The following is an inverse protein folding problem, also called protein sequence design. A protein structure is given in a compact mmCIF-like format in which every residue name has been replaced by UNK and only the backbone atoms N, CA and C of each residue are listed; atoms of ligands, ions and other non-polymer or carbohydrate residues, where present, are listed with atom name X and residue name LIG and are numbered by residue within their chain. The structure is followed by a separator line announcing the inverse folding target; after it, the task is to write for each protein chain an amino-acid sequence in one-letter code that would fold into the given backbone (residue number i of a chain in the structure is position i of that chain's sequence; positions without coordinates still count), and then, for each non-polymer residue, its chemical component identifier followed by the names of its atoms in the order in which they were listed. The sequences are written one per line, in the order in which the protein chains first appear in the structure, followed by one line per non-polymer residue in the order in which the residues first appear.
data_IF_676694473526
#
_entry.id   IF_676694473526
#
_cell.length_a   1.000
_cell.length_b   1.000
_cell.length_c   1.000
_cell.angle_alpha   90.00
_cell.angle_beta   90.00
_cell.angle_gamma   90.00
#
_symmetry.space_group_name_H-M   'P 1'
#
loop_
_entity.id
_entity.type
_entity.pdbx_description
1 polymer ?
#
# COMPACT_ATOMS: atom_id res chain seq x y z
N UNK A 1 48.99 33.93 -24.30
CA UNK A 1 50.34 33.25 -23.82
C UNK A 1 50.08 32.78 -22.72
N UNK A 2 49.93 31.35 -22.69
CA UNK A 2 49.99 29.97 -21.37
C UNK A 2 50.83 29.24 -21.11
N UNK A 3 51.08 28.59 -20.35
CA UNK A 3 53.26 27.95 -19.81
C UNK A 3 52.73 26.52 -20.01
N UNK A 4 53.27 26.17 -20.94
CA UNK A 4 53.58 24.72 -21.00
C UNK A 4 54.20 23.78 -20.42
N UNK A 5 54.40 23.26 -19.11
CA UNK A 5 55.74 22.33 -17.77
C UNK A 5 54.90 22.01 -16.54
N UNK A 6 53.56 21.19 -17.08
CA UNK A 6 53.13 20.60 -15.85
C UNK A 6 52.37 18.98 -15.89
N UNK A 7 53.07 18.60 -17.01
CA UNK A 7 52.23 17.02 -17.19
C UNK A 7 53.20 15.98 -17.48
N UNK A 8 54.76 16.14 -16.78
CA UNK A 8 55.70 14.63 -16.92
C UNK A 8 55.60 14.17 -15.54
N UNK A 9 55.29 14.82 -14.10
CA UNK A 9 55.40 14.17 -13.00
C UNK A 9 54.22 13.24 -12.97
N UNK A 10 53.39 13.19 -13.25
CA UNK A 10 52.28 12.47 -12.89
C UNK A 10 51.91 10.78 -13.31
N UNK A 11 53.25 10.58 -14.32
CA UNK A 11 53.12 9.02 -15.33
C UNK A 11 53.94 8.50 -14.23
N UNK A 12 54.78 8.55 -13.60
CA UNK A 12 56.49 8.13 -12.91
C UNK A 12 55.53 7.65 -11.33
N UNK A 13 54.50 8.24 -11.02
CA UNK A 13 54.30 7.71 -9.54
C UNK A 13 53.51 6.75 -10.13
N UNK A 14 52.39 6.53 -10.92
CA UNK A 14 51.82 4.79 -11.33
C UNK A 14 52.41 3.75 -11.46
N UNK A 15 53.82 3.83 -11.88
CA UNK A 15 54.33 2.54 -12.19
C UNK A 15 55.23 1.77 -10.45
N UNK A 16 55.18 2.51 -10.00
CA UNK A 16 55.96 1.89 -8.42
C UNK A 16 54.79 1.41 -7.48
N UNK A 17 53.78 1.45 -7.70
CA UNK A 17 52.30 1.36 -6.60
C UNK A 17 51.87 -0.27 -7.02
N UNK A 18 52.34 -0.70 -7.98
CA UNK A 18 51.67 -1.40 -9.10
C UNK A 18 52.58 -2.74 -8.68
N UNK A 19 54.32 -2.49 -8.52
CA UNK A 19 54.73 -3.66 -8.13
C UNK A 19 54.99 -4.12 -6.77
N UNK A 20 54.46 -3.50 -5.97
CA UNK A 20 54.03 -3.95 -4.44
C UNK A 20 52.79 -5.60 -3.81
N UNK A 21 52.36 -5.75 -5.57
CA UNK A 21 51.66 -6.33 -5.21
C UNK A 21 51.44 -8.46 -5.84
N UNK A 22 52.53 -8.07 -5.81
CA UNK A 22 53.03 -10.03 -6.58
C UNK A 22 53.61 -10.45 -5.37
N UNK A 23 53.01 -11.39 -4.35
CA UNK A 23 53.61 -12.44 -3.79
C UNK A 23 53.62 -13.24 -4.66
N UNK A 24 54.86 -14.50 -4.02
CA UNK A 24 54.55 -15.42 -4.85
C UNK A 24 53.92 -16.84 -4.48
N UNK A 25 52.91 -17.51 -5.37
CA UNK A 25 52.16 -18.30 -5.16
C UNK A 25 52.78 -19.71 -5.03
N UNK A 26 53.06 -19.72 -3.29
CA UNK A 26 53.74 -21.01 -3.05
C UNK A 26 53.02 -21.73 -1.52
N UNK A 27 52.70 -22.89 -2.25
CA UNK A 27 52.19 -24.50 -1.26
C UNK A 27 50.47 -23.86 -1.08
N UNK A 28 49.57 -24.96 -1.84
CA UNK A 28 48.33 -25.42 -1.42
C UNK A 28 48.17 -25.67 0.09
N UNK A 29 48.74 -25.41 1.05
CA UNK A 29 48.12 -25.72 2.18
C UNK A 29 46.66 -26.85 1.94
N UNK A 30 46.35 -27.63 2.21
CA UNK A 30 44.45 -28.11 2.41
C UNK A 30 43.71 -27.96 3.36
N UNK A 31 43.40 -26.70 3.04
CA UNK A 31 42.13 -26.08 4.26
C UNK A 31 41.62 -28.01 4.68
N UNK A 32 41.71 -27.95 6.19
CA UNK A 32 41.04 -29.05 7.02
C UNK A 32 39.23 -28.69 6.56
N UNK A 33 38.77 -29.74 5.97
CA UNK A 33 37.18 -30.06 5.68
C UNK A 33 36.50 -29.30 7.28
N UNK A 34 35.56 -28.93 7.21
CA UNK A 34 35.07 -28.14 8.06
C UNK A 34 34.38 -29.10 9.00
N UNK A 35 34.98 -28.84 10.29
CA UNK A 35 34.61 -30.36 10.81
C UNK A 35 32.69 -29.75 11.28
N UNK A 36 32.15 -30.74 11.20
CA UNK A 36 30.72 -30.89 10.92
C UNK A 36 30.37 -30.34 12.59
N UNK A 37 30.55 -29.49 13.24
CA UNK A 37 29.66 -29.26 14.16
C UNK A 37 28.35 -29.24 13.99
N UNK A 38 28.26 -30.86 14.46
CA UNK A 38 26.14 -30.99 15.19
C UNK A 38 26.26 -30.19 15.96
N UNK A 39 25.92 -28.78 15.62
CA UNK A 39 25.08 -28.07 17.21
C UNK A 39 24.05 -28.76 17.53
N UNK A 40 24.54 -29.68 18.73
CA UNK A 40 23.62 -30.10 19.26
C UNK A 40 22.54 -29.26 19.64
N UNK A 41 21.18 -29.80 19.46
CA UNK A 41 20.03 -29.18 19.75
C UNK A 41 20.35 -29.07 21.30
N UNK A 42 20.35 -28.14 21.72
CA UNK A 42 20.38 -27.85 23.51
C UNK A 42 19.20 -29.14 23.56
N UNK A 43 20.15 -30.14 25.01
CA UNK A 43 19.43 -31.19 25.05
C UNK A 43 18.77 -31.18 26.81
N UNK A 44 18.87 -29.71 27.10
CA UNK A 44 18.70 -29.21 28.04
C UNK A 44 17.88 -27.87 27.72
N UNK A 45 16.45 -28.56 27.01
CA UNK A 45 15.52 -27.74 26.90
C UNK A 45 14.26 -27.79 28.04
N UNK A 46 14.94 -27.32 29.08
CA UNK A 46 13.83 -27.29 30.20
C UNK A 46 12.58 -26.51 30.02
N UNK A 47 11.41 -26.99 30.80
CA UNK A 47 10.24 -26.70 30.87
C UNK A 47 9.87 -25.57 31.43
N UNK A 48 10.90 -24.17 31.59
CA UNK A 48 10.78 -23.29 32.27
C UNK A 48 10.71 -21.92 30.79
N UNK A 49 10.86 -22.15 29.56
CA UNK A 49 10.54 -21.40 28.96
C UNK A 49 9.35 -20.75 27.94
N UNK A 50 8.94 -19.87 29.20
CA UNK A 50 7.91 -18.40 29.45
C UNK A 50 8.09 -17.69 28.54
N UNK A 51 9.35 -17.43 27.85
CA UNK A 51 9.52 -16.40 27.45
C UNK A 51 9.69 -16.68 26.20
N UNK A 52 9.51 -15.74 24.91
CA UNK A 52 9.40 -16.15 23.40
C UNK A 52 11.44 -16.03 23.33
N UNK A 53 11.56 -16.93 22.31
CA UNK A 53 13.09 -17.70 21.60
C UNK A 53 13.03 -16.13 20.14
N UNK A 54 14.35 -16.19 20.41
CA UNK A 54 14.43 -14.78 19.26
C UNK A 54 15.74 -14.81 18.22
N UNK A 55 15.76 -14.87 17.26
CA UNK A 55 16.97 -15.37 16.40
C UNK A 55 18.40 -14.69 17.18
N UNK A 56 19.45 -15.70 17.16
CA UNK A 56 20.66 -15.97 17.49
C UNK A 56 21.24 -14.53 17.01
N UNK A 57 21.91 -13.67 17.76
CA UNK A 57 22.87 -12.73 17.43
C UNK A 57 21.81 -11.22 17.53
N UNK A 58 20.75 -11.15 17.64
CA UNK A 58 19.86 -10.05 17.20
C UNK A 58 20.15 -9.40 19.22
N UNK A 59 20.73 -8.16 19.28
CA UNK A 59 20.56 -7.18 20.36
C UNK A 59 19.64 -7.36 21.41
N UNK A 60 19.75 -7.11 22.78
CA UNK A 60 18.34 -6.69 23.25
C UNK A 60 17.71 -5.68 23.18
N UNK A 61 18.50 -4.46 22.15
CA UNK A 61 17.78 -3.21 21.99
C UNK A 61 16.46 -3.70 20.30
N UNK A 62 17.38 -5.22 19.56
CA UNK A 62 16.46 -5.10 18.50
C UNK A 62 15.26 -6.04 19.04
N UNK A 63 15.62 -6.98 19.41
CA UNK A 63 14.55 -7.92 20.36
C UNK A 63 13.35 -7.02 21.15
N UNK A 64 13.59 -5.93 21.57
CA UNK A 64 11.81 -5.55 22.03
C UNK A 64 11.65 -4.74 21.21
N UNK A 65 12.26 -3.91 20.21
CA UNK A 65 11.68 -3.35 18.85
C UNK A 65 11.01 -4.42 18.15
N UNK A 66 11.39 -5.40 17.98
CA UNK A 66 10.93 -6.56 16.99
C UNK A 66 9.81 -7.15 17.78
N UNK A 67 9.76 -7.36 19.22
CA UNK A 67 8.56 -7.91 19.85
C UNK A 67 7.44 -7.10 20.26
N UNK A 68 7.88 -5.34 19.79
CA UNK A 68 6.57 -4.66 19.70
C UNK A 68 6.00 -4.54 18.77
N UNK A 69 6.40 -4.43 17.52
CA UNK A 69 6.07 -4.86 16.12
C UNK A 69 5.54 -5.56 16.38
N UNK A 70 5.69 -7.14 16.50
CA UNK A 70 4.89 -8.00 15.83
C UNK A 70 3.89 -8.07 16.98
N UNK A 71 3.83 -7.22 18.21
CA UNK A 71 2.84 -7.34 19.52
C UNK A 71 1.31 -6.78 18.97
N UNK A 72 1.34 -5.42 17.39
CA UNK A 72 0.20 -5.19 17.25
C UNK A 72 -0.22 -5.99 15.72
N UNK A 73 0.04 -7.39 15.95
CA UNK A 73 -0.54 -8.60 15.14
C UNK A 73 -1.22 -9.43 15.65
N UNK A 74 -1.12 -9.33 16.97
CA UNK A 74 -1.16 -10.64 17.99
C UNK A 74 -2.72 -10.54 18.04
N UNK A 75 -3.15 -11.54 18.34
CA UNK A 75 -4.83 -12.05 18.66
C UNK A 75 -4.45 -12.03 20.09
N UNK A 76 -5.83 -11.83 20.80
CA UNK A 76 -6.27 -11.83 22.21
C UNK A 76 -5.50 -12.93 22.97
N UNK A 77 -4.88 -13.57 23.66
CA UNK A 77 -4.51 -14.64 23.92
C UNK A 77 -3.08 -15.25 23.42
N UNK A 78 -3.33 -14.53 22.62
CA UNK A 78 -1.72 -15.32 21.42
C UNK A 78 -0.16 -14.87 22.14
N UNK A 79 0.29 -15.99 22.13
CA UNK A 79 1.66 -15.85 23.07
C UNK A 79 2.93 -16.07 22.18
N UNK A 80 3.72 -15.41 21.85
CA UNK A 80 5.01 -15.59 20.63
C UNK A 80 5.96 -16.72 21.53
N UNK A 81 6.31 -17.57 20.43
CA UNK A 81 7.04 -18.91 20.98
C UNK A 81 8.54 -18.37 20.52
N UNK A 82 8.33 -18.08 19.28
CA UNK A 82 9.46 -17.64 18.44
C UNK A 82 9.78 -16.55 17.71
N UNK A 83 10.23 -15.47 17.22
CA UNK A 83 10.39 -14.46 17.08
C UNK A 83 11.98 -14.39 15.85
N UNK A 84 12.14 -14.16 14.26
CA UNK A 84 13.44 -13.89 13.54
C UNK A 84 13.07 -13.53 12.43
N UNK A 85 14.42 -13.16 12.01
CA UNK A 85 14.22 -13.14 10.00
C UNK A 85 13.28 -14.65 9.12
N UNK A 86 12.99 -14.23 8.37
CA UNK A 86 11.87 -14.82 7.59
C UNK A 86 10.90 -14.64 6.75
N UNK A 87 10.69 -15.17 5.51
CA UNK A 87 9.62 -14.38 4.91
C UNK A 87 9.18 -14.69 3.44
N UNK A 88 8.37 -14.33 2.96
CA UNK A 88 7.83 -14.44 1.65
C UNK A 88 8.23 -12.98 0.86
N UNK A 89 8.66 -13.70 -0.23
CA UNK A 89 8.93 -12.34 -1.45
C UNK A 89 7.11 -11.62 -2.21
N UNK A 90 6.41 -12.51 -2.14
CA UNK A 90 4.98 -12.27 -2.76
C UNK A 90 3.78 -12.65 -1.12
N UNK A 91 3.42 -11.64 -0.48
CA UNK A 91 4.09 -10.06 -0.19
C UNK A 91 5.58 -10.52 0.36
N UNK A 92 6.07 -9.65 0.38
CA UNK A 92 7.45 -9.25 0.59
C UNK A 92 7.09 -8.99 2.45
N UNK A 93 8.20 -9.76 2.91
CA UNK A 93 7.97 -10.07 4.13
C UNK A 93 9.53 -10.56 4.82
N UNK A 94 9.40 -10.01 5.51
CA UNK A 94 11.35 -9.94 6.68
C UNK A 94 11.29 -10.73 7.68
N UNK A 95 9.96 -10.50 8.28
CA UNK A 95 10.25 -11.19 9.99
C UNK A 95 9.17 -12.54 10.15
N UNK A 96 9.43 -13.08 10.39
CA UNK A 96 8.74 -14.65 10.69
C UNK A 96 8.34 -14.53 12.29
N UNK A 97 7.32 -15.29 12.76
CA UNK A 97 6.72 -15.14 14.55
C UNK A 97 5.66 -16.33 14.31
N UNK A 98 6.43 -17.43 14.90
CA UNK A 98 5.80 -18.38 15.76
C UNK A 98 4.73 -18.22 16.99
N UNK A 99 3.72 -18.47 17.14
CA UNK A 99 2.94 -18.42 18.18
C UNK A 99 2.49 -19.09 18.63
N UNK A 100 1.59 -19.23 19.62
CA UNK A 100 0.87 -20.59 20.33
C UNK A 100 -0.59 -20.87 19.21
N UNK A 101 -0.66 -20.41 18.33
CA UNK A 101 -1.87 -20.43 17.68
C UNK A 101 -2.02 -20.52 15.81
N UNK A 102 -0.93 -19.68 14.95
CA UNK A 102 0.13 -19.34 13.75
C UNK A 102 1.31 -19.31 13.84
N UNK A 103 2.08 -19.41 12.47
CA UNK A 103 2.31 -19.03 11.72
C UNK A 103 2.49 -18.29 11.06
N UNK A 104 3.40 -16.74 11.33
CA UNK A 104 2.50 -15.53 10.21
C UNK A 104 3.80 -14.89 9.83
N UNK A 105 4.07 -14.28 8.77
CA UNK A 105 5.26 -13.41 8.44
C UNK A 105 4.69 -12.15 8.24
N UNK A 106 5.24 -10.78 8.43
CA UNK A 106 5.09 -9.38 8.45
C UNK A 106 6.05 -8.08 7.64
N UNK A 107 5.77 -7.55 7.49
CA UNK A 107 6.89 -6.69 6.77
C UNK A 107 6.19 -5.33 6.62
N UNK A 108 7.10 -3.99 5.77
CA UNK A 108 6.64 -3.25 5.90
C UNK A 108 4.99 -3.17 5.42
N UNK A 109 4.37 -3.85 4.82
CA UNK A 109 2.99 -3.54 4.38
C UNK A 109 1.98 -4.72 5.45
N UNK A 110 2.65 -5.29 6.00
CA UNK A 110 1.34 -5.87 7.16
C UNK A 110 2.19 -6.85 7.50
N UNK A 111 1.01 -7.66 7.91
CA UNK A 111 1.28 -9.27 7.66
C UNK A 111 0.75 -10.22 6.74
N UNK A 112 1.87 -10.18 5.71
CA UNK A 112 2.00 -11.38 4.36
C UNK A 112 1.07 -12.21 4.47
N UNK A 113 1.95 -13.47 5.10
CA UNK A 113 1.23 -14.74 5.38
C UNK A 113 0.93 -14.92 6.87
N UNK A 114 -0.11 -16.09 6.97
CA UNK A 114 -0.61 -16.75 7.99
C UNK A 114 -1.01 -18.02 8.27
N UNK A 115 -0.64 -18.97 8.82
CA UNK A 115 -1.27 -20.57 8.81
C UNK A 115 -1.10 -20.80 10.47
N UNK A 116 -2.18 -21.43 10.21
CA UNK A 116 -3.17 -21.44 12.15
C UNK A 116 -2.05 -22.74 11.95
N UNK A 117 -1.40 -23.19 12.86
CA UNK A 117 -0.75 -24.34 13.60
C UNK A 117 -1.60 -25.41 13.34
N UNK A 118 -2.81 -25.42 14.25
CA UNK A 118 -4.05 -26.39 13.64
C UNK A 118 -4.08 -27.36 12.63
N UNK A 119 -4.02 -26.14 11.23
CA UNK A 119 -4.74 -26.35 9.82
C UNK A 119 -3.15 -26.85 9.02
N UNK A 120 -2.51 -27.37 9.83
CA UNK A 120 -1.35 -27.47 9.14
C UNK A 120 -0.92 -29.17 8.87
N UNK A 121 -1.16 -29.67 8.04
CA UNK A 121 -1.27 -30.89 7.75
C UNK A 121 0.05 -31.40 7.98
N UNK A 122 1.09 -30.80 7.11
CA UNK A 122 2.32 -31.06 6.74
C UNK A 122 3.14 -29.64 6.67
N UNK A 123 4.72 -29.96 7.62
CA UNK A 123 5.90 -29.14 7.93
C UNK A 123 6.89 -29.36 7.55
N UNK A 124 7.55 -28.48 6.84
CA UNK A 124 8.64 -29.46 6.28
C UNK A 124 9.58 -28.31 6.36
N UNK A 125 11.02 -28.58 7.33
CA UNK A 125 12.19 -27.75 8.03
C UNK A 125 13.07 -28.04 6.83
N UNK A 126 13.81 -27.43 5.66
CA UNK A 126 14.79 -27.34 5.27
C UNK A 126 16.43 -26.90 5.50
N UNK A 127 16.55 -27.34 6.79
CA UNK A 127 17.84 -26.18 7.51
C UNK A 127 18.91 -26.17 6.72
N UNK A 128 19.23 -27.46 5.34
CA UNK A 128 20.11 -27.07 4.53
C UNK A 128 19.64 -25.86 3.51
N UNK A 129 18.46 -25.05 3.20
CA UNK A 129 18.03 -24.56 2.14
C UNK A 129 17.64 -23.10 3.11
N UNK A 130 17.35 -23.31 4.25
CA UNK A 130 16.81 -22.25 4.87
C UNK A 130 15.44 -21.82 4.31
N UNK A 131 14.72 -22.85 4.50
CA UNK A 131 13.30 -22.99 4.33
C UNK A 131 12.36 -23.50 5.36
N UNK A 132 11.30 -22.68 4.96
CA UNK A 132 9.98 -23.79 5.67
C UNK A 132 8.86 -24.18 4.57
N UNK A 133 8.57 -25.26 4.60
CA UNK A 133 7.10 -25.04 3.42
C UNK A 133 6.01 -25.76 4.68
N UNK A 134 4.50 -24.86 4.47
CA UNK A 134 3.69 -25.63 5.42
C UNK A 134 2.44 -25.64 4.40
N UNK A 135 1.67 -26.74 4.67
CA UNK A 135 0.73 -27.08 3.84
C UNK A 135 -0.88 -27.27 5.10
N UNK A 136 -1.55 -27.07 4.59
CA UNK A 136 -2.63 -26.93 5.66
C UNK A 136 -3.55 -27.98 5.01
N UNK A 137 -5.31 -27.48 5.30
CA UNK A 137 -6.07 -28.81 5.33
C UNK A 137 -6.90 -28.87 4.30
N UNK A 138 -6.40 -27.05 3.94
CA UNK A 138 -6.99 -26.65 2.80
C UNK A 138 -6.46 -27.00 1.38
N UNK A 139 -5.48 -27.89 1.65
CA UNK A 139 -3.87 -27.98 0.34
C UNK A 139 -3.38 -26.34 0.11
N UNK A 140 -3.57 -25.48 0.68
CA UNK A 140 -2.95 -24.35 0.50
C UNK A 140 -1.27 -24.41 0.93
N UNK A 141 -0.55 -24.05 0.09
CA UNK A 141 0.99 -24.59 0.36
C UNK A 141 1.75 -22.98 0.82
N UNK A 142 1.99 -22.71 1.61
CA UNK A 142 2.82 -21.55 2.23
C UNK A 142 4.54 -21.73 2.54
N UNK A 143 5.57 -21.06 1.53
CA UNK A 143 6.71 -21.17 1.92
C UNK A 143 7.42 -20.09 2.11
N UNK A 144 7.94 -20.24 3.62
CA UNK A 144 8.66 -19.53 4.31
C UNK A 144 10.34 -19.47 3.44
N UNK A 145 11.06 -18.10 3.14
CA UNK A 145 12.56 -18.20 2.68
C UNK A 145 13.09 -17.69 3.45
N UNK A 146 14.59 -17.63 2.95
CA UNK A 146 15.64 -16.64 3.88
C UNK A 146 15.96 -16.40 5.60
N UNK A 147 15.54 -17.92 6.02
CA UNK A 147 15.67 -18.14 6.89
C UNK A 147 17.23 -18.44 7.45
N UNK A 148 17.82 -17.86 8.52
CA UNK A 148 19.11 -18.50 8.95
C UNK A 148 19.37 -19.86 8.83
N UNK A 149 20.54 -20.63 8.41
CA UNK A 149 20.32 -22.46 8.49
C UNK A 149 19.97 -23.14 9.85
N UNK A 150 20.62 -21.80 10.63
CA UNK A 150 21.05 -21.86 12.58
C UNK A 150 19.63 -21.68 13.31
N UNK A 151 18.80 -21.49 12.19
CA UNK A 151 17.39 -20.84 12.69
C UNK A 151 16.18 -21.87 13.09
N UNK A 152 16.56 -22.42 11.80
CA UNK A 152 15.29 -23.39 10.94
C UNK A 152 15.12 -24.90 11.89
N UNK A 153 15.58 -25.01 12.82
CA UNK A 153 15.48 -26.57 13.77
C UNK A 153 15.00 -25.42 15.00
N UNK A 154 15.16 -24.23 15.61
CA UNK A 154 15.02 -23.64 16.29
C UNK A 154 13.37 -23.03 16.12
N UNK A 155 13.01 -22.95 14.90
CA UNK A 155 11.61 -22.68 14.58
C UNK A 155 10.80 -23.80 14.63
N UNK A 156 10.76 -25.11 13.90
CA UNK A 156 10.75 -26.50 13.96
C UNK A 156 10.18 -26.45 15.11
N UNK A 157 11.14 -26.38 16.31
CA UNK A 157 11.12 -26.60 17.59
C UNK A 157 9.72 -25.80 18.22
N UNK A 158 9.35 -25.00 17.73
CA UNK A 158 8.73 -23.31 18.00
C UNK A 158 7.65 -23.87 18.01
N UNK A 159 7.51 -24.72 16.68
CA UNK A 159 6.18 -25.00 15.59
C UNK A 159 5.33 -26.01 16.37
N UNK A 160 6.34 -27.13 16.76
CA UNK A 160 6.01 -28.41 17.65
C UNK A 160 5.46 -27.85 18.98
N UNK A 161 6.25 -27.20 19.57
CA UNK A 161 5.27 -26.71 20.62
C UNK A 161 4.13 -26.00 20.29
N UNK A 162 4.21 -25.44 19.44
CA UNK A 162 2.51 -24.59 19.50
C UNK A 162 1.62 -25.67 18.90
N UNK A 163 2.02 -26.81 18.42
CA UNK A 163 0.72 -28.01 18.16
C UNK A 163 0.67 -28.62 19.37
N UNK A 164 1.21 -28.60 20.45
CA UNK A 164 0.86 -29.41 21.65
C UNK A 164 0.44 -27.81 23.17
N UNK A 165 0.91 -26.65 22.44
CA UNK A 165 -0.01 -25.70 23.75
C UNK A 165 -1.29 -25.75 23.92
N UNK A 166 -1.64 -25.91 25.00
CA UNK A 166 -3.45 -25.88 25.09
C UNK A 166 -3.75 -24.15 24.82
N UNK A 167 -4.45 -24.23 23.70
CA UNK A 167 -4.95 -22.98 23.23
C UNK A 167 -5.56 -22.86 24.55
N UNK A 168 -6.01 -20.84 24.78
CA UNK A 168 -6.93 -20.61 25.18
C UNK A 168 -8.25 -20.52 24.51
N UNK A 169 -9.02 -20.94 24.83
CA UNK A 169 -10.71 -21.37 23.87
C UNK A 169 -10.23 -19.72 23.41
N UNK A 170 -10.15 -18.78 24.31
CA UNK A 170 -10.53 -17.08 23.73
C UNK A 170 -9.76 -16.79 22.43
N UNK A 171 -8.75 -17.41 22.59
CA UNK A 171 -7.98 -17.36 21.49
C UNK A 171 -8.60 -17.83 19.93
N UNK A 172 -8.69 -18.93 20.22
CA UNK A 172 -9.35 -19.68 18.85
C UNK A 172 -10.89 -19.26 18.79
N UNK A 173 -11.67 -18.60 19.67
CA UNK A 173 -13.19 -17.93 19.47
C UNK A 173 -12.50 -16.51 18.94
N UNK A 174 -11.50 -15.93 19.24
CA UNK A 174 -11.21 -14.44 18.72
C UNK A 174 -10.60 -14.88 17.41
N UNK A 175 -9.78 -15.71 16.79
CA UNK A 175 -9.69 -16.03 15.52
C UNK A 175 -10.58 -16.07 14.88
N UNK A 176 -11.58 -16.73 15.51
CA UNK A 176 -12.93 -17.33 14.01
C UNK A 176 -13.07 -16.02 14.29
N UNK A 177 -14.16 -15.08 15.29
CA UNK A 177 -14.63 -14.17 14.57
C UNK A 177 -14.08 -13.09 14.35
N UNK A 178 -12.83 -13.12 14.24
CA UNK A 178 -11.65 -11.99 13.01
C UNK A 178 -12.42 -12.65 11.98
N UNK A 179 -11.97 -13.55 11.59
CA UNK A 179 -11.70 -13.77 10.41
C UNK A 179 -13.60 -14.06 9.49
N UNK A 180 -14.32 -14.23 10.28
CA UNK A 180 -15.61 -14.02 10.28
C UNK A 180 -16.18 -12.87 10.20
N UNK A 181 -15.52 -11.95 10.93
CA UNK A 181 -15.87 -10.41 10.66
C UNK A 181 -15.79 -9.62 9.74
N UNK A 182 -14.04 -10.20 9.31
CA UNK A 182 -13.47 -10.17 7.97
C UNK A 182 -14.32 -10.40 6.63
N UNK A 183 -14.62 -11.83 6.75
CA UNK A 183 -15.92 -12.35 5.50
C UNK A 183 -16.85 -11.19 5.25
N UNK A 184 -17.76 -11.47 6.26
CA UNK A 184 -18.65 -10.83 6.41
C UNK A 184 -18.91 -8.66 6.26
N UNK A 185 -17.51 -8.34 6.82
CA UNK A 185 -17.28 -7.10 6.04
C UNK A 185 -16.98 -6.78 4.40
N UNK A 186 -16.31 -7.63 3.76
CA UNK A 186 -16.17 -7.95 2.56
C UNK A 186 -17.67 -8.21 1.64
N UNK A 187 -17.96 -8.90 2.27
CA UNK A 187 -19.69 -9.32 1.78
C UNK A 187 -20.58 -8.03 1.64
N UNK A 188 -20.33 -7.76 2.95
CA UNK A 188 -21.31 -6.42 3.01
C UNK A 188 -20.63 -4.86 2.23
N UNK A 189 -20.07 -4.94 2.23
CA UNK A 189 -18.84 -3.77 0.52
C UNK A 189 -19.90 -4.54 -0.66
N UNK A 190 -19.55 -5.52 -1.02
CA UNK A 190 -20.15 -6.00 -2.02
C UNK A 190 -21.55 -6.19 -2.03
N UNK A 191 -21.93 -6.31 -1.22
CA UNK A 191 -24.01 -6.11 -1.00
C UNK A 191 -24.33 -4.18 -1.20
N UNK A 192 -23.72 -3.69 -0.52
CA UNK A 192 -23.75 -2.34 -0.44
C UNK A 192 -23.33 -1.54 -1.69
N UNK A 193 -22.50 -1.83 -2.24
CA UNK A 193 -21.74 -1.16 -3.54
C UNK A 193 -21.47 -2.49 -4.01
N UNK A 194 -22.57 -2.86 -5.18
CA UNK A 194 -22.67 -3.90 -6.07
C UNK A 194 -21.58 -3.81 -7.47
N UNK A 195 -21.54 -2.11 -7.64
CA UNK A 195 -20.60 -2.01 -8.75
C UNK A 195 -19.33 -1.54 -8.76
N UNK A 196 -19.27 -1.72 -7.20
CA UNK A 196 -17.79 -1.02 -6.65
C UNK A 196 -16.72 -2.21 -6.73
N UNK A 197 -15.65 -1.60 -7.67
CA UNK A 197 -14.63 -2.69 -7.75
C UNK A 197 -13.54 -2.23 -6.14
N UNK A 198 -13.68 -3.48 -5.27
CA UNK A 198 -12.72 -3.53 -3.94
C UNK A 198 -11.64 -3.98 -4.35
N UNK A 199 -10.54 -3.42 -3.91
CA UNK A 199 -9.31 -4.13 -4.06
C UNK A 199 -8.54 -4.12 -2.81
N UNK A 200 -8.29 -5.02 -2.30
CA UNK A 200 -7.48 -5.50 -0.90
C UNK A 200 -8.72 -5.41 0.29
N UNK A 201 -8.12 -5.51 1.68
CA UNK A 201 -8.94 -5.69 2.92
C UNK A 201 -9.35 -4.16 3.39
N UNK A 202 -10.97 -4.09 3.26
CA UNK A 202 -10.99 -3.28 4.06
C UNK A 202 -11.35 -3.65 5.46
N UNK A 203 -10.76 -2.14 6.48
CA UNK A 203 -11.29 -2.21 7.84
C UNK A 203 -12.86 -1.89 7.92
N UNK A 204 -13.37 -2.36 9.50
CA UNK A 204 -14.72 -1.81 9.37
C UNK A 204 -14.18 0.01 9.52
N UNK A 205 -13.42 0.27 9.99
CA UNK A 205 -13.41 1.89 10.34
C UNK A 205 -13.05 2.53 9.37
N UNK A 206 -12.27 1.89 8.00
CA UNK A 206 -12.01 2.40 6.30
C UNK A 206 -13.50 2.45 5.70
N UNK A 207 -14.47 1.30 6.03
CA UNK A 207 -15.71 0.97 5.41
C UNK A 207 -17.00 2.56 6.28
N UNK A 208 -16.56 2.56 7.74
CA UNK A 208 -17.37 3.76 8.11
C UNK A 208 -17.11 5.20 7.45
N UNK A 209 -15.84 5.33 7.63
CA UNK A 209 -14.88 6.57 6.35
C UNK A 209 -15.73 6.72 5.18
N UNK A 210 -15.88 6.01 4.61
CA UNK A 210 -16.41 5.60 3.05
C UNK A 210 -18.00 5.98 3.10
N UNK A 211 -18.59 5.27 4.19
CA UNK A 211 -20.04 5.82 4.30
C UNK A 211 -20.12 7.50 4.36
N UNK A 212 -19.51 7.74 5.35
CA UNK A 212 -19.57 9.55 5.65
C UNK A 212 -19.18 10.39 4.70
N UNK A 213 -18.61 9.92 3.52
CA UNK A 213 -18.54 10.31 2.09
C UNK A 213 -19.22 10.74 1.33
N UNK A 214 -20.00 8.84 1.37
CA UNK A 214 -21.24 9.55 0.26
C UNK A 214 -22.22 10.41 0.79
N UNK A 215 -22.83 10.66 -0.54
CA UNK A 215 -24.31 11.45 -0.38
C UNK A 215 -25.83 10.61 -1.46
N UNK A 216 -26.35 10.45 0.00
CA UNK A 216 -27.43 9.86 -0.30
C UNK A 216 -27.22 7.98 -1.00
N UNK A 217 -27.08 8.04 -2.19
CA UNK A 217 -27.50 6.96 -3.06
C UNK A 217 -26.09 7.27 -3.40
N UNK A 218 -25.20 7.68 -3.89
CA UNK A 218 -23.76 7.65 -3.96
C UNK A 218 -23.00 6.67 -3.56
N UNK A 219 -22.46 5.70 -4.50
CA UNK A 219 -21.79 5.14 -4.58
C UNK A 219 -20.13 5.15 -5.07
N UNK A 220 -19.42 5.04 -4.19
CA UNK A 220 -17.70 4.72 -4.98
C UNK A 220 -17.86 3.65 -5.94
N UNK A 221 -17.23 3.82 -7.30
CA UNK A 221 -16.69 2.83 -7.94
C UNK A 221 -15.70 2.11 -7.83
N UNK A 222 -14.45 2.99 -7.16
CA UNK A 222 -13.42 2.34 -7.05
C UNK A 222 -12.97 2.08 -5.12
N UNK A 223 -12.52 1.19 -4.68
CA UNK A 223 -11.94 1.24 -3.95
C UNK A 223 -10.88 0.78 -3.60
N UNK A 224 -9.74 0.75 -2.93
CA UNK A 224 -8.18 0.48 -2.68
C UNK A 224 -7.94 0.71 -1.61
N UNK A 225 -7.37 -1.13 -0.84
CA UNK A 225 -7.20 -1.19 0.65
C UNK A 225 -6.00 -1.34 0.26
N UNK A 226 -4.29 -0.81 -0.02
CA UNK A 226 -3.46 -1.96 -0.50
C UNK A 226 -2.65 -2.41 1.01
N UNK A 227 -3.22 -2.47 2.21
CA UNK A 227 -3.01 -2.70 3.45
C UNK A 227 -2.70 -2.42 4.57
N UNK A 228 -2.37 -2.80 5.91
CA UNK A 228 -2.47 -2.46 7.09
C UNK A 228 -2.12 -1.08 7.33
N UNK A 229 -2.44 -0.24 7.88
CA UNK A 229 -1.81 1.00 8.07
C UNK A 229 -1.40 2.24 7.43
N UNK A 230 -1.92 1.24 6.02
CA UNK A 230 -1.35 2.60 4.58
C UNK A 230 -2.83 3.51 3.99
N UNK A 231 -3.71 3.05 4.61
CA UNK A 231 -5.36 4.23 4.60
C UNK A 231 -5.98 2.82 3.49
N UNK A 232 -6.94 3.74 2.85
CA UNK A 232 -7.73 3.44 1.51
C UNK A 232 -8.55 4.66 0.60
N UNK A 233 -8.02 4.71 -0.34
CA UNK A 233 -8.16 5.67 -1.68
C UNK A 233 -9.71 4.82 -1.94
N UNK A 234 -10.77 5.82 -2.43
CA UNK A 234 -11.80 5.70 -2.82
C UNK A 234 -12.28 6.74 -3.81
N UNK A 235 -12.63 6.28 -4.84
CA UNK A 235 -13.44 7.06 -5.82
C UNK A 235 -14.70 6.93 -6.33
N UNK A 236 -14.96 8.67 -6.53
CA UNK A 236 -16.75 8.49 -7.39
C UNK A 236 -16.22 8.98 -8.61
N UNK A 237 -17.43 9.42 -8.97
CA UNK A 237 -18.03 9.57 -10.46
C UNK A 237 -17.35 11.07 -10.76
N UNK A 238 -17.23 11.92 -9.17
CA UNK A 238 -16.62 13.84 -9.42
C UNK A 238 -15.50 13.61 -8.39
N UNK A 239 -15.24 12.88 -7.51
CA UNK A 239 -13.87 13.64 -6.71
C UNK A 239 -13.49 11.46 -6.19
N UNK A 240 -11.82 11.88 -5.92
CA UNK A 240 -11.59 10.32 -4.64
C UNK A 240 -11.67 11.01 -3.29
N UNK A 241 -11.37 10.44 -2.68
CA UNK A 241 -10.83 10.52 -1.19
C UNK A 241 -9.61 9.92 -0.74
N UNK A 242 -9.03 10.37 0.47
CA UNK A 242 -7.79 9.06 1.28
C UNK A 242 -8.09 9.45 2.04
N UNK A 243 -8.55 8.17 2.88
CA UNK A 243 -9.07 8.44 4.13
C UNK A 243 -8.01 7.45 4.75
N UNK A 244 -7.36 7.72 6.04
CA UNK A 244 -6.27 7.19 6.95
C UNK A 244 -7.10 6.73 8.31
N UNK A 245 -7.40 5.30 8.36
CA UNK A 245 -7.31 4.51 9.65
C UNK A 245 -7.07 3.92 10.43
N UNK A 246 -6.74 3.96 11.56
CA UNK A 246 -5.83 2.54 12.15
C UNK A 246 -5.35 3.22 13.48
N UNK A 247 -5.16 2.46 14.77
CA UNK A 247 -4.91 3.29 15.74
C UNK A 247 -3.48 3.28 15.34
N UNK A 248 -2.83 2.81 14.93
CA UNK A 248 -0.89 2.95 13.93
C UNK A 248 -0.77 4.10 13.48
N UNK A 249 -1.94 4.47 12.92
CA UNK A 249 -1.92 5.59 11.62
C UNK A 249 -2.73 6.88 11.96
N UNK A 250 -3.70 6.61 12.81
CA UNK A 250 -4.15 7.86 14.64
C UNK A 250 -2.84 8.59 15.50
N UNK A 251 -2.19 6.67 15.80
CA UNK A 251 -0.93 7.51 16.47
C UNK A 251 0.15 8.08 16.05
N UNK A 252 0.39 7.54 14.71
CA UNK A 252 1.27 8.58 13.88
C UNK A 252 1.07 9.83 13.21
N UNK A 253 -0.45 9.78 13.53
CA UNK A 253 -1.03 11.33 12.76
C UNK A 253 -1.49 12.29 13.66
N UNK A 254 -1.12 11.76 15.02
CA UNK A 254 -1.23 12.78 15.83
C UNK A 254 -2.86 12.80 16.40
N UNK A 255 -3.75 12.01 15.80
CA UNK A 255 -5.32 12.16 15.87
C UNK A 255 -5.55 11.05 16.66
N UNK A 256 -5.24 10.45 18.13
CA UNK A 256 -5.68 9.44 19.15
C UNK A 256 -6.92 8.82 18.89
N UNK A 257 -7.48 8.15 18.31
CA UNK A 257 -8.78 7.60 17.63
C UNK A 257 -9.67 8.55 16.81
N UNK A 258 -8.80 9.57 16.13
CA UNK A 258 -9.06 10.17 14.78
C UNK A 258 -9.21 9.20 13.49
N UNK A 259 -9.92 9.65 12.63
CA UNK A 259 -10.21 9.26 11.37
C UNK A 259 -9.43 10.67 10.53
N UNK A 260 -8.58 10.57 9.54
CA UNK A 260 -8.13 11.75 8.66
C UNK A 260 -8.47 11.25 7.33
N UNK A 261 -9.34 11.99 6.52
CA UNK A 261 -9.80 12.01 5.60
C UNK A 261 -9.90 13.53 4.82
N UNK A 262 -9.46 12.90 3.22
CA UNK A 262 -9.39 14.10 2.28
C UNK A 262 -9.71 13.86 1.11
N UNK A 263 -10.14 15.03 0.70
CA UNK A 263 -11.40 14.61 -0.79
C UNK A 263 -10.75 15.73 -1.85
N UNK A 264 -10.55 14.89 -3.16
CA UNK A 264 -10.02 15.37 -3.76
C UNK A 264 -11.12 15.84 -5.06
N UNK A 265 -11.64 17.00 -5.85
CA UNK A 265 -11.82 16.51 -6.73
C UNK A 265 -11.27 16.14 -8.34
N UNK A 266 -11.84 15.60 -8.81
CA UNK A 266 -11.41 15.47 -10.58
C UNK A 266 -10.74 16.94 -10.75
N UNK A 267 -11.92 17.61 -11.20
CA UNK A 267 -11.50 19.17 -11.81
C UNK A 267 -10.15 19.75 -11.34
N UNK A 268 -10.05 19.72 -9.86
CA UNK A 268 -9.08 19.89 -8.98
C UNK A 268 -7.84 19.27 -8.69
N UNK A 269 -7.45 17.97 -9.60
CA UNK A 269 -6.45 16.84 -9.71
C UNK A 269 -5.36 17.11 -10.94
N UNK A 270 -4.57 17.73 -10.88
CA UNK A 270 -3.21 18.25 -11.65
C UNK A 270 -2.95 16.51 -12.09
N UNK A 271 -2.30 15.85 -11.26
CA UNK A 271 -2.24 14.26 -11.83
C UNK A 271 -1.89 13.30 -10.62
N UNK A 272 -2.38 11.92 -10.99
CA UNK A 272 -1.68 10.77 -10.22
C UNK A 272 -0.72 10.27 -10.52
N UNK A 273 0.33 10.21 -9.34
CA UNK A 273 1.97 9.69 -9.60
C UNK A 273 1.82 8.72 -8.46
N UNK A 274 3.01 7.89 -8.98
CA UNK A 274 3.21 6.46 -8.20
C UNK A 274 4.87 6.62 -8.28
N UNK A 275 5.65 7.18 -7.10
CA UNK A 275 6.40 7.88 -6.60
C UNK A 275 6.80 6.27 -6.08
N UNK A 276 7.71 5.62 -7.37
CA UNK A 276 8.34 3.99 -6.80
C UNK A 276 10.07 3.99 -5.59
N UNK A 277 9.87 3.43 -4.80
CA UNK A 277 11.59 2.94 -4.83
C UNK A 277 11.54 1.90 -5.23
N UNK A 278 13.05 1.12 -4.76
CA UNK A 278 13.18 -0.55 -4.84
C UNK A 278 12.21 -1.33 -5.03
N UNK A 279 11.71 -1.34 -3.16
CA UNK A 279 10.46 -2.16 -2.76
C UNK A 279 9.13 -1.76 -2.74
N UNK A 280 8.97 -0.65 -1.94
CA UNK A 280 8.16 0.37 -1.38
C UNK A 280 7.18 1.56 -2.47
N UNK A 281 6.55 2.39 -2.34
CA UNK A 281 6.13 3.63 -3.56
C UNK A 281 5.14 4.45 -2.73
N UNK A 282 4.90 5.45 -3.01
CA UNK A 282 3.64 6.13 -3.08
C UNK A 282 3.21 6.36 -3.99
N UNK A 283 1.49 6.47 -3.85
CA UNK A 283 0.65 6.66 -4.93
C UNK A 283 0.59 8.13 -4.44
N UNK A 284 0.28 8.93 -5.29
CA UNK A 284 0.59 10.21 -4.72
C UNK A 284 -0.52 11.15 -6.13
N UNK A 285 -1.69 12.38 -4.83
CA UNK A 285 -2.66 13.43 -5.42
C UNK A 285 -1.95 14.47 -5.78
N UNK A 286 -1.56 14.76 -6.72
CA UNK A 286 -1.20 16.45 -6.90
C UNK A 286 -2.42 17.68 -7.34
N UNK A 287 -2.86 18.47 -6.61
CA UNK A 287 -3.31 19.77 -6.47
C UNK A 287 -3.03 20.59 -6.59
N UNK A 288 -3.45 21.97 -6.77
CA UNK A 288 -2.41 23.33 -6.54
C UNK A 288 -1.88 23.52 -5.26
N UNK A 289 -2.85 22.48 -4.43
CA UNK A 289 -2.54 22.95 -2.92
C UNK A 289 -1.30 21.52 -2.71
N UNK A 290 -1.54 20.84 -2.92
CA UNK A 290 -0.29 19.70 -2.96
C UNK A 290 0.44 19.52 -4.19
N UNK A 291 1.44 20.45 -4.16
CA UNK A 291 2.41 20.48 -5.47
C UNK A 291 3.60 19.13 -4.92
N UNK A 292 4.02 18.57 -5.94
CA UNK A 292 5.13 17.73 -6.42
C UNK A 292 6.08 18.68 -6.42
N UNK A 293 6.77 18.95 -4.95
CA UNK A 293 7.97 19.62 -4.47
C UNK A 293 8.97 18.37 -4.76
N UNK A 294 9.80 19.03 -5.47
CA UNK A 294 11.22 17.83 -5.56
C UNK A 294 11.41 16.58 -4.49
N UNK A 295 10.86 15.62 -5.12
CA UNK A 295 11.09 14.19 -3.95
C UNK A 295 10.48 14.32 -2.77
N UNK A 296 9.42 14.10 -2.66
CA UNK A 296 8.57 13.78 -1.85
C UNK A 296 9.36 11.69 -1.84
N UNK A 297 10.75 11.69 -1.47
CA UNK A 297 11.57 10.33 -1.72
C UNK A 297 11.26 9.86 -0.28
N UNK A 298 10.27 8.28 -0.52
CA UNK A 298 10.10 7.82 0.65
C UNK A 298 11.05 7.40 1.09
N UNK A 299 12.65 7.39 0.75
CA UNK A 299 13.76 6.85 1.65
C UNK A 299 14.79 8.08 1.77
N UNK A 300 14.80 9.62 1.98
CA UNK A 300 14.74 10.54 2.44
C UNK A 300 14.54 10.80 3.54
N UNK A 301 13.45 10.28 4.10
CA UNK A 301 13.28 10.11 5.29
C UNK A 301 13.30 9.17 6.51
N UNK A 302 13.53 7.59 5.42
CA UNK A 302 14.04 6.62 6.55
C UNK A 302 14.95 6.23 7.51
N UNK A 303 15.87 7.82 7.53
CA UNK A 303 17.43 7.70 8.81
C UNK A 303 16.98 8.71 9.65
N UNK A 304 15.99 9.40 9.24
CA UNK A 304 15.50 10.91 10.29
C UNK A 304 14.18 10.55 11.31
N UNK A 305 14.53 11.06 12.73
CA UNK A 305 13.66 10.55 13.74
C UNK A 305 12.13 11.25 13.05
N UNK A 306 11.12 10.40 13.06
CA UNK A 306 9.87 9.95 12.48
C UNK A 306 8.80 11.81 13.12
N UNK A 307 9.21 12.00 14.15
CA UNK A 307 8.39 13.61 14.77
C UNK A 307 8.93 14.70 13.87
N UNK A 308 10.01 14.81 13.19
CA UNK A 308 10.68 16.03 12.72
C UNK A 308 10.27 15.87 11.15
N UNK A 309 9.70 15.01 10.61
CA UNK A 309 9.78 14.93 9.26
C UNK A 309 7.93 15.24 8.36
N UNK A 310 7.98 16.63 8.25
CA UNK A 310 6.68 16.93 7.79
C UNK A 310 6.07 16.14 6.38
N UNK A 311 7.20 15.49 5.56
CA UNK A 311 6.96 14.71 4.47
C UNK A 311 6.74 13.32 4.23
N UNK A 312 6.14 12.49 5.73
CA UNK A 312 6.15 11.56 5.94
C UNK A 312 4.69 10.73 4.97
N UNK A 313 5.11 10.27 3.94
CA UNK A 313 4.04 9.78 3.30
C UNK A 313 2.47 8.79 4.17
N UNK A 314 3.16 8.45 5.32
CA UNK A 314 2.24 7.83 6.58
C UNK A 314 1.07 8.90 6.61
N UNK A 315 1.59 10.10 7.02
CA UNK A 315 0.92 11.37 7.50
C UNK A 315 0.36 12.48 6.58
N UNK A 316 0.65 12.31 5.24
CA UNK A 316 0.42 13.22 4.46
C UNK A 316 -1.01 12.84 3.36
N UNK A 317 -1.96 13.71 3.34
CA UNK A 317 -3.30 13.92 3.81
C UNK A 317 -3.33 13.40 1.84
N UNK A 318 -2.63 13.12 1.16
CA UNK A 318 -2.54 12.98 -0.29
C UNK A 318 -1.72 12.12 -1.38
N UNK A 319 -1.55 11.32 0.20
CA UNK A 319 -0.82 10.45 -0.37
C UNK A 319 -1.45 8.73 0.25
N UNK A 320 -1.10 7.89 -0.44
CA UNK A 320 -1.25 6.31 0.19
C UNK A 320 -0.31 5.11 -0.28
N UNK A 321 0.82 4.89 0.74
CA UNK A 321 1.75 4.35 0.44
C UNK A 321 1.53 3.08 0.26
N UNK A 322 2.57 2.22 -0.85
CA UNK A 322 2.01 0.82 -1.32
C UNK A 322 2.93 0.18 -1.47
N UNK A 323 3.15 -1.40 -1.81
CA UNK A 323 4.31 -1.72 -2.43
C UNK A 323 4.48 -1.65 -3.92
N UNK A 324 5.23 -1.67 -4.22
CA UNK A 324 5.77 -2.02 -6.07
C UNK A 324 4.37 -3.18 -6.46
N UNK A 325 4.56 -4.58 -6.18
CA UNK A 325 3.70 -5.36 -6.27
C UNK A 325 2.50 -5.08 -6.33
N UNK A 326 1.72 -4.19 -5.36
CA UNK A 326 0.51 -4.35 -5.16
C UNK A 326 0.14 -3.08 -6.26
N UNK A 327 0.78 -1.83 -6.41
CA UNK A 327 0.95 -1.12 -7.20
C UNK A 327 0.93 -1.13 -9.05
N UNK A 328 1.61 -2.31 -9.40
CA UNK A 328 1.61 -3.15 -10.37
C UNK A 328 0.69 -4.03 -10.47
N UNK A 329 -0.22 -4.74 -9.72
CA UNK A 329 -1.23 -5.40 -9.65
C UNK A 329 -2.18 -4.40 -10.27
N UNK A 330 -2.76 -3.29 -9.45
CA UNK A 330 -3.63 -2.79 -9.64
C UNK A 330 -3.61 -1.37 -10.70
N UNK A 331 -2.47 -1.51 -11.23
CA UNK A 331 -1.94 -0.05 -12.60
C UNK A 331 -3.37 -0.08 -13.36
N UNK A 332 -4.26 -0.91 -13.88
CA UNK A 332 -5.28 -0.48 -14.79
C UNK A 332 -6.29 0.22 -14.19
N UNK A 333 -6.54 -0.34 -12.66
CA UNK A 333 -7.52 0.44 -12.33
C UNK A 333 -7.22 1.97 -12.05
N UNK A 334 -5.97 2.10 -11.87
CA UNK A 334 -5.16 3.47 -11.58
C UNK A 334 -4.94 4.30 -12.93
N UNK A 335 -5.28 3.60 -13.93
CA UNK A 335 -5.02 4.17 -14.70
C UNK A 335 -6.51 4.67 -15.95
N UNK A 336 -7.51 3.54 -15.58
CA UNK A 336 -8.95 4.03 -15.41
C UNK A 336 -9.21 5.77 -14.60
N UNK A 337 -8.64 5.45 -13.29
CA UNK A 337 -9.12 6.86 -12.29
C UNK A 337 -8.21 8.03 -13.39
N UNK A 338 -7.33 7.92 -13.88
CA UNK A 338 -5.89 9.05 -14.62
C UNK A 338 -7.14 8.99 -15.53
N UNK A 339 -8.08 8.18 -16.60
CA UNK A 339 -8.52 8.69 -17.30
C UNK A 339 -10.24 9.28 -17.22
N UNK A 340 -10.65 9.50 -15.95
CA UNK A 340 -11.66 9.81 -15.52
C UNK A 340 -11.44 11.32 -15.06
N UNK A 341 -10.20 11.41 -14.63
CA UNK A 341 -9.72 12.39 -13.84
C UNK A 341 -9.51 13.58 -15.29
N UNK A 342 -8.71 13.21 -16.26
CA UNK A 342 -8.25 13.52 -17.50
C UNK A 342 -10.04 14.33 -18.55
N UNK A 343 -11.18 13.22 -18.13
CA UNK A 343 -12.57 13.31 -18.95
C UNK A 343 -12.97 14.56 -18.16
N UNK A 344 -12.77 14.61 -16.70
CA UNK A 344 -13.92 15.65 -16.05
C UNK A 344 -13.07 17.16 -16.20
N UNK A 345 -11.59 17.21 -16.58
CA UNK A 345 -11.08 18.61 -16.69
C UNK A 345 -11.15 18.95 -18.34
N UNK A 346 -11.64 18.15 -19.29
CA UNK A 346 -12.13 18.37 -20.75
C UNK A 346 -13.48 19.48 -20.26
N UNK A 347 -13.00 20.82 -20.78
CA UNK A 347 -14.16 21.72 -21.00
C UNK A 347 -15.49 20.92 -21.29
N UNK A 348 -16.48 21.00 -20.81
CA UNK A 348 -17.30 20.52 -21.38
C UNK A 348 -17.80 21.38 -22.43
N UNK A 349 -17.70 21.13 -23.49
CA UNK A 349 -17.75 21.49 -24.92
C UNK A 349 -19.25 22.09 -25.14
N UNK A 350 -19.85 22.80 -24.25
CA UNK A 350 -20.80 23.55 -24.67
C UNK A 350 -21.35 23.27 -25.85
N UNK A 351 -22.40 22.15 -25.80
CA UNK A 351 -23.41 21.74 -27.58
C UNK A 351 -23.29 22.59 -28.31
N UNK A 352 -22.12 22.77 -28.90
CA UNK A 352 -21.92 23.89 -30.18
C UNK A 352 -23.47 23.09 -30.39
N UNK A 353 -24.19 24.50 -30.28
CA UNK A 353 -24.91 24.81 -31.13
C UNK A 353 -25.27 24.54 -32.52
N UNK A 354 -25.48 23.38 -33.33
CA UNK A 354 -24.90 23.19 -34.67
C UNK A 354 -25.52 24.80 -35.29
N UNK A 355 -25.12 25.75 -35.74
CA UNK A 355 -24.52 26.53 -36.93
C UNK A 355 -24.67 25.54 -37.88
N UNK A 356 -25.35 24.52 -37.98
CA UNK A 356 -25.34 24.29 -39.63
C UNK A 356 -24.98 25.48 -40.61
N UNK A 357 -24.20 25.72 -41.83
CA UNK A 357 -24.41 26.36 -42.67
C UNK A 357 -24.30 28.16 -42.75
N UNK A 358 -22.69 27.95 -43.81
CA UNK A 358 -21.92 29.30 -44.03
C UNK A 358 -23.69 30.36 -44.45
N UNK A 359 -23.45 31.35 -44.16
CA UNK A 359 -24.25 32.46 -45.09
C UNK A 359 -23.12 33.60 -44.98
N UNK A 360 -22.79 34.30 -45.39
CA UNK A 360 -21.99 35.22 -46.04
C UNK A 360 -23.83 35.97 -45.33
N UNK A 361 -23.28 37.30 -44.10
CA UNK A 361 -24.55 38.10 -43.84
C UNK A 361 -25.88 38.33 -44.55
N UNK A 362 -26.74 37.54 -44.37
CA UNK A 362 -28.08 37.31 -44.69
C UNK A 362 -28.91 38.03 -43.64
N UNK A 363 -29.39 38.67 -43.12
CA UNK A 363 -30.11 39.14 -42.27
C UNK A 363 -31.09 38.18 -42.32
N UNK A 364 -31.88 37.63 -40.84
CA UNK A 364 -32.59 36.37 -40.93
C UNK A 364 -34.26 37.64 -41.44
N UNK A 365 -34.86 36.93 -42.56
CA UNK A 365 -36.31 37.94 -42.07
C UNK A 365 -37.15 37.80 -40.98
N UNK A 366 -37.48 39.21 -41.23
CA UNK A 366 -38.38 39.35 -39.89
C UNK A 366 -39.40 38.34 -39.39
N UNK A 367 -39.72 37.56 -40.58
CA UNK A 367 -40.80 36.45 -40.46
C UNK A 367 -40.44 35.22 -39.66
N UNK A 368 -38.83 34.80 -39.81
CA UNK A 368 -38.30 33.87 -39.26
C UNK A 368 -37.77 33.71 -37.85
N UNK A 369 -37.65 35.25 -37.67
CA UNK A 369 -37.44 35.46 -35.89
C UNK A 369 -38.72 35.40 -35.35
N UNK A 370 -39.68 36.14 -35.89
CA UNK A 370 -41.23 36.23 -35.21
C UNK A 370 -41.34 34.48 -35.13
N UNK A 371 -41.70 33.74 -36.10
CA UNK A 371 -41.50 32.26 -35.66
C UNK A 371 -40.87 31.60 -34.55
N UNK A 372 -39.42 32.12 -34.44
CA UNK A 372 -38.56 31.34 -33.44
C UNK A 372 -39.05 31.80 -32.21
N UNK A 373 -39.15 33.16 -32.42
CA UNK A 373 -39.80 34.16 -31.00
C UNK A 373 -41.26 33.57 -30.20
N UNK A 374 -42.52 32.99 -31.26
CA UNK A 374 -43.30 32.32 -31.00
C UNK A 374 -43.11 30.86 -30.17
N UNK A 375 -42.23 29.82 -31.03
CA UNK A 375 -41.76 28.49 -30.24
C UNK A 375 -41.31 28.52 -29.25
N UNK A 376 -40.96 29.70 -28.83
CA UNK A 376 -39.94 29.67 -27.61
C UNK A 376 -41.22 30.48 -26.46
N UNK A 377 -42.03 30.97 -26.38
CA UNK A 377 -43.57 31.29 -25.77
C UNK A 377 -43.76 29.94 -25.81
N UNK A 378 -44.19 29.45 -26.75
CA UNK A 378 -45.19 28.05 -26.44
C UNK A 378 -44.40 26.83 -25.26
N UNK A 379 -42.43 26.77 -25.98
CA UNK A 379 -42.21 25.97 -25.09
C UNK A 379 -41.65 26.42 -23.39
N UNK A 380 -42.71 27.70 -22.58
CA UNK A 380 -42.65 28.27 -21.83
C UNK A 380 -41.12 28.87 -20.99
N UNK A 381 -40.52 29.13 -22.11
CA UNK A 381 -39.15 29.62 -22.33
C UNK A 381 -39.52 31.20 -21.85
N UNK A 382 -39.99 31.94 -22.67
CA UNK A 382 -40.51 33.09 -22.52
C UNK A 382 -42.00 33.29 -22.52
N UNK A 383 -41.50 34.30 -20.94
CA UNK A 383 -43.16 34.67 -20.43
C UNK A 383 -44.04 35.73 -21.52
N UNK A 384 -45.48 35.50 -21.64
CA UNK A 384 -46.12 36.71 -22.06
C UNK A 384 -45.78 37.78 -22.50
N UNK A 385 -45.35 38.33 -21.53
CA UNK A 385 -44.59 39.80 -21.26
C UNK A 385 -43.41 40.18 -21.94
N UNK A 386 -42.35 38.97 -21.78
CA UNK A 386 -41.10 39.08 -22.73
C UNK A 386 -41.46 38.78 -24.46
N UNK A 387 -41.98 37.81 -24.52
CA UNK A 387 -42.77 37.31 -25.78
C UNK A 387 -43.22 38.82 -26.30
N UNK A 388 -44.34 39.44 -25.87
CA UNK A 388 -44.80 40.98 -25.92
C UNK A 388 -43.55 42.10 -26.45
N UNK A 389 -42.89 42.05 -25.61
CA UNK A 389 -41.35 43.20 -25.79
C UNK A 389 -40.78 42.57 -26.87
N UNK A 390 -40.07 41.63 -27.09
CA UNK A 390 -39.42 41.10 -28.02
C UNK A 390 -39.70 40.95 -29.34
N UNK A 391 -41.27 40.79 -29.57
CA UNK A 391 -41.82 41.31 -30.58
C UNK A 391 -42.07 42.92 -31.13
N UNK A 392 -42.33 43.16 -30.62
CA UNK A 392 -42.57 45.11 -30.28
C UNK A 392 -40.92 45.41 -31.36
N UNK A 393 -40.06 45.10 -30.55
CA UNK A 393 -38.69 45.39 -30.84
C UNK A 393 -37.96 45.15 -32.63
N UNK A 394 -38.92 43.57 -32.39
CA UNK A 394 -38.83 43.07 -33.69
C UNK A 394 -39.58 43.77 -35.07
N UNK A 395 -40.62 44.24 -34.97
CA UNK A 395 -41.36 44.98 -36.15
C UNK A 395 -41.23 46.24 -36.02
N UNK A 396 -40.45 46.73 -35.24
CA UNK A 396 -40.39 48.25 -34.89
C UNK A 396 -41.97 49.11 -34.42
N UNK A 397 -42.17 50.18 -33.82
CA UNK A 397 -43.04 51.05 -34.01
C UNK A 397 -43.76 51.49 -35.63
#
# INVERSE_FOLDING_TARGET
MANPERHEDQAAMAHEELAATLRPLGAEESEPEPEDEHVALPTDIDDEFTLPQFQRGWSVRKRTKKAAEAAQYLHPGEVVIYQGTGGTMRPLTSDLVVTNARVFSYGPGGVGLTVAVESAEHADFDAKRGRIHITNDAGVEVKISAIPLKEVPVIEWAFERAKVHERASETLEAMSISAEVERVSRLAIRERWPDATVLGDITKRADDGIKRLCQGDEAPWLVMAPGFAQGVLVAFNDRLAIIKTGAATSFMAGALGGERSTTFYFVDINAIEYNSGLVTGVLEVLTASYQGNTNKDYWRGTMQSRNANSDDPYTLSNTLPMVKSVYSQWAPHIQELRARIAQAKRPSAAPAVLSNGETSGSELSVVEQLERLAALRASGVLSEEEFTAAKARLVGP
#
